data_IF_845090966100
#
_entry.id   IF_845090966100
#
_cell.length_a   1.000
_cell.length_b   1.000
_cell.length_c   1.000
_cell.angle_alpha   90.00
_cell.angle_beta   90.00
_cell.angle_gamma   90.00
#
_symmetry.space_group_name_H-M   'P 1'
#
loop_
_entity.id
_entity.type
_entity.pdbx_description
1 polymer ?
#
# COMPACT_ATOMS: atom_id res chain seq x y z
N UNK A 1 -19.50 -8.87 3.55
CA UNK A 1 -18.66 -7.89 3.28
C UNK A 1 -20.49 -7.72 2.13
N UNK A 2 -20.91 -6.50 2.21
CA UNK A 2 -22.05 -6.31 0.90
C UNK A 2 -21.60 -6.71 -0.67
N UNK A 3 -22.16 -7.32 -0.92
CA UNK A 3 -21.59 -7.10 -2.87
C UNK A 3 -21.54 -6.00 -3.22
N UNK A 4 -22.21 -5.20 -3.15
CA UNK A 4 -22.23 -3.62 -3.86
C UNK A 4 -20.56 -3.21 -3.75
N UNK A 5 -20.09 -3.17 -2.61
CA UNK A 5 -18.88 -2.85 -2.13
C UNK A 5 -17.92 -3.60 -2.91
N UNK A 6 -17.92 -4.20 -3.21
CA UNK A 6 -16.83 -5.13 -4.31
C UNK A 6 -16.88 -4.31 -6.03
N UNK A 7 -18.28 -4.16 -6.16
CA UNK A 7 -18.36 -4.05 -7.77
C UNK A 7 -17.42 -2.07 -7.45
N UNK A 8 -17.97 -1.66 -6.11
CA UNK A 8 -17.49 0.02 -6.28
C UNK A 8 -15.93 -0.53 -6.42
N UNK A 9 -15.22 -1.17 -5.53
CA UNK A 9 -13.56 -1.59 -5.60
C UNK A 9 -13.60 -1.44 -7.02
N UNK A 10 -13.90 -2.25 -7.51
CA UNK A 10 -14.02 -2.90 -9.12
C UNK A 10 -13.93 -1.54 -9.94
N UNK A 11 -14.65 -1.12 -10.18
CA UNK A 11 -14.47 -0.09 -10.67
C UNK A 11 -13.86 1.59 -10.43
N UNK A 12 -14.12 1.52 -8.88
CA UNK A 12 -13.53 3.17 -8.82
C UNK A 12 -12.39 2.94 -7.79
N UNK A 13 -12.49 1.80 -7.05
CA UNK A 13 -11.14 1.33 -6.10
C UNK A 13 -9.60 1.20 -6.86
N UNK A 14 -8.77 1.63 -6.43
CA UNK A 14 -7.27 1.88 -6.99
C UNK A 14 -5.96 1.38 -5.94
N UNK A 15 -5.17 0.71 -6.36
CA UNK A 15 -4.25 0.10 -5.67
C UNK A 15 -3.21 0.35 -6.05
N UNK A 16 -2.21 1.21 -5.52
CA UNK A 16 -0.68 1.86 -5.85
C UNK A 16 0.05 2.04 -4.73
N UNK A 17 1.37 1.90 -4.90
CA UNK A 17 2.55 1.63 -4.24
C UNK A 17 3.89 3.25 -4.50
N UNK A 18 2.91 3.74 -3.18
CA UNK A 18 4.69 4.80 -3.00
C UNK A 18 5.72 4.33 -3.10
N UNK A 19 6.97 4.71 -3.78
CA UNK A 19 8.28 4.40 -2.99
C UNK A 19 9.08 5.75 -3.48
N UNK A 20 10.20 5.47 -2.94
CA UNK A 20 11.16 7.04 -2.52
C UNK A 20 12.28 6.43 -2.01
N UNK A 21 13.87 7.46 -2.32
CA UNK A 21 14.40 7.34 -1.22
C UNK A 21 15.06 8.88 -0.38
N UNK A 22 14.52 9.19 0.59
CA UNK A 22 14.90 10.41 1.38
C UNK A 22 16.04 10.58 2.15
N UNK A 23 16.94 11.31 2.18
CA UNK A 23 17.73 11.52 3.14
C UNK A 23 18.61 9.62 3.59
N UNK A 24 18.57 9.33 2.26
CA UNK A 24 19.38 7.81 2.33
C UNK A 24 18.39 6.44 3.35
N UNK A 25 17.29 6.95 3.42
CA UNK A 25 16.26 5.90 4.11
C UNK A 25 15.34 6.09 2.45
N UNK A 26 15.08 4.27 2.65
CA UNK A 26 13.81 4.42 1.91
C UNK A 26 12.50 4.21 2.37
N UNK A 27 11.58 5.10 1.89
CA UNK A 27 10.63 4.93 1.51
C UNK A 27 9.53 3.98 0.64
N UNK A 28 8.62 3.02 1.64
CA UNK A 28 7.54 2.13 0.56
C UNK A 28 6.42 2.35 1.05
N UNK A 29 5.62 2.80 0.93
CA UNK A 29 3.87 2.63 1.29
C UNK A 29 2.77 2.16 0.23
N UNK A 30 2.53 0.89 0.28
CA UNK A 30 1.40 0.32 -0.47
C UNK A 30 -0.03 1.38 0.42
N UNK A 31 -0.79 1.33 -0.87
CA UNK A 31 -2.30 2.37 -0.11
C UNK A 31 -3.40 1.65 -1.20
N UNK A 32 -4.60 2.04 -0.55
CA UNK A 32 -5.54 1.65 -1.40
C UNK A 32 -6.41 2.90 -1.52
N UNK A 33 -7.21 3.35 -2.53
CA UNK A 33 -8.14 4.49 -2.24
C UNK A 33 -9.22 4.07 -3.10
N UNK A 34 -10.43 4.86 -2.82
CA UNK A 34 -11.66 4.49 -3.94
C UNK A 34 -12.15 6.13 -3.79
N UNK A 35 -11.67 7.34 -4.95
CA UNK A 35 -12.37 7.77 -4.79
C UNK A 35 -13.78 8.64 -5.75
N UNK A 36 -14.83 9.49 -5.22
CA UNK A 36 -15.94 9.24 -5.39
C UNK A 36 -16.85 11.17 -5.78
N UNK A 37 -17.65 11.39 -6.21
CA UNK A 37 -17.86 13.14 -6.25
C UNK A 37 -18.57 13.00 -4.68
N UNK A 38 -18.55 14.47 -4.10
CA UNK A 38 -18.56 14.47 -2.94
C UNK A 38 -20.02 14.68 -2.82
N UNK A 39 -20.94 14.92 -3.89
CA UNK A 39 -22.75 14.24 -3.39
C UNK A 39 -22.57 12.99 -2.78
N UNK A 40 -21.92 12.02 -3.25
CA UNK A 40 -21.28 10.34 -2.93
C UNK A 40 -20.93 9.83 -1.78
N UNK A 41 -20.69 11.15 -1.17
CA UNK A 41 -19.72 10.61 0.61
C UNK A 41 -20.83 9.79 1.50
N UNK A 42 -21.91 9.82 1.59
CA UNK A 42 -22.45 8.60 2.29
C UNK A 42 -22.21 7.62 2.38
N UNK A 43 -22.04 6.49 0.87
CA UNK A 43 -21.43 5.72 0.38
C UNK A 43 -20.13 5.43 1.16
N UNK A 44 -19.16 6.64 1.04
CA UNK A 44 -18.20 6.21 1.60
C UNK A 44 -17.61 6.01 3.07
N UNK A 45 -19.00 6.65 3.45
CA UNK A 45 -19.19 6.46 5.49
C UNK A 45 -19.72 5.14 5.74
N UNK A 46 -20.76 4.74 5.10
CA UNK A 46 -21.41 3.51 5.31
C UNK A 46 -19.99 2.08 5.01
N UNK A 47 -19.08 2.36 3.63
CA UNK A 47 -18.01 1.80 3.33
C UNK A 47 -17.18 1.51 4.68
N UNK A 48 -16.94 2.93 5.58
CA UNK A 48 -16.12 3.07 6.20
C UNK A 48 -16.22 2.17 7.43
N UNK A 49 -17.56 2.65 7.67
CA UNK A 49 -18.48 2.06 9.24
C UNK A 49 -18.50 0.13 8.79
N UNK A 50 -18.15 -0.26 8.19
CA UNK A 50 -18.94 -1.98 7.93
C UNK A 50 -16.87 -2.17 7.62
N UNK A 51 -16.24 -1.56 6.79
CA UNK A 51 -14.75 -1.82 6.63
C UNK A 51 -14.37 -1.77 8.43
N UNK A 52 -14.42 -0.69 8.78
CA UNK A 52 -13.94 -0.18 10.69
C UNK A 52 -12.56 0.30 10.26
N UNK A 53 -11.73 0.62 8.92
CA UNK A 53 -10.82 0.70 9.16
C UNK A 53 -10.62 2.10 7.70
N UNK A 54 -9.91 2.60 7.81
CA UNK A 54 -9.36 3.32 6.29
C UNK A 54 -9.77 5.33 7.21
N UNK A 55 -9.68 6.10 6.18
CA UNK A 55 -10.24 7.58 6.51
C UNK A 55 -10.44 8.32 5.01
N UNK A 56 -11.55 9.13 5.21
CA UNK A 56 -12.39 10.12 4.80
C UNK A 56 -11.57 10.87 4.38
N UNK A 57 -11.11 11.37 3.38
CA UNK A 57 -10.20 12.58 2.63
C UNK A 57 -11.36 13.80 1.90
N UNK A 58 -11.56 14.98 2.26
CA UNK A 58 -12.47 15.77 1.49
C UNK A 58 -11.54 16.56 0.76
N UNK A 59 -11.29 16.74 -0.64
CA UNK A 59 -10.57 17.51 -1.51
C UNK A 59 -11.51 17.81 -2.96
N UNK A 60 -10.85 18.04 -3.98
CA UNK A 60 -11.77 18.39 -5.49
C UNK A 60 -13.06 17.49 -5.25
N UNK A 61 -12.55 16.15 -5.09
CA UNK A 61 -13.50 14.60 -4.94
C UNK A 61 -13.56 14.27 -3.28
N UNK A 62 -14.53 13.17 -2.99
CA UNK A 62 -14.04 12.62 -1.78
C UNK A 62 -13.25 11.46 -1.77
N UNK A 63 -12.73 10.64 -0.99
CA UNK A 63 -11.60 9.45 -1.02
C UNK A 63 -11.43 8.20 0.24
N UNK A 64 -11.85 7.75 -0.13
CA UNK A 64 -11.69 6.31 1.34
C UNK A 64 -10.71 5.86 0.92
N UNK A 65 -9.49 5.91 2.33
CA UNK A 65 -8.03 5.67 2.13
C UNK A 65 -7.49 4.74 3.11
N UNK A 66 -7.44 4.10 2.80
CA UNK A 66 -6.75 2.85 3.74
C UNK A 66 -5.32 2.75 3.35
N UNK A 67 -4.61 2.77 4.40
CA UNK A 67 -3.02 3.40 4.56
C UNK A 67 -2.13 2.91 5.92
N UNK A 68 -0.96 2.27 5.80
CA UNK A 68 -0.51 1.69 7.30
C UNK A 68 -0.69 0.25 7.16
N UNK A 69 0.68 -0.85 7.67
CA UNK A 69 0.89 -1.91 7.64
C UNK A 69 -0.60 -2.52 8.39
N UNK A 70 -1.09 -2.08 9.22
CA UNK A 70 -1.64 -3.33 10.43
C UNK A 70 -3.35 -2.58 9.43
N UNK A 71 -3.80 -1.43 9.34
CA UNK A 71 -5.03 -1.79 8.21
C UNK A 71 -5.18 -2.21 7.02
N UNK A 72 -3.48 -2.33 6.46
CA UNK A 72 -3.85 -3.01 4.89
C UNK A 72 -4.00 -4.69 5.32
N UNK A 73 -3.34 -5.09 6.29
CA UNK A 73 -3.38 -6.64 7.10
C UNK A 73 -5.14 -7.01 7.01
N UNK A 74 -5.92 -5.52 7.31
CA UNK A 74 -7.20 -5.76 8.59
C UNK A 74 -8.00 -6.07 7.16
N UNK A 75 -7.77 -5.29 5.61
CA UNK A 75 -8.15 -5.05 4.66
C UNK A 75 -8.26 -6.48 4.45
N UNK A 76 -7.22 -7.06 4.03
CA UNK A 76 -6.88 -8.50 3.04
C UNK A 76 -7.30 -9.20 4.07
N UNK A 77 -8.04 -9.07 5.28
CA UNK A 77 -8.51 -10.29 5.94
C UNK A 77 -9.82 -10.29 5.27
N UNK A 78 -10.31 -8.85 4.90
CA UNK A 78 -11.83 -8.76 4.72
C UNK A 78 -12.10 -8.87 3.02
N UNK A 79 -11.66 -9.13 2.33
CA UNK A 79 -11.20 -8.89 0.74
C UNK A 79 -10.98 -9.89 -0.27
N UNK A 80 -11.09 -11.34 -0.33
CA UNK A 80 -11.15 -11.60 -1.52
C UNK A 80 -10.32 -11.77 -2.42
N UNK A 81 -9.24 -12.56 -3.47
CA UNK A 81 -8.79 -12.30 -4.49
C UNK A 81 -10.44 -12.66 -5.67
N UNK A 82 -10.69 -13.92 -4.97
CA UNK A 82 -12.03 -14.47 -5.54
C UNK A 82 -12.95 -13.54 -5.89
N UNK A 83 -13.13 -12.09 -5.47
CA UNK A 83 -14.20 -11.52 -5.22
C UNK A 83 -13.91 -10.40 -6.22
N UNK A 84 -12.82 -10.60 -7.06
CA UNK A 84 -12.59 -9.11 -8.41
C UNK A 84 -12.18 -10.78 -9.61
N UNK A 85 -13.58 -10.08 -10.68
CA UNK A 85 -13.93 -10.58 -12.33
C UNK A 85 -12.83 -9.54 -13.03
N UNK A 86 -12.38 -8.59 -12.89
CA UNK A 86 -11.68 -7.81 -13.69
C UNK A 86 -10.18 -8.14 -14.13
N UNK A 87 -9.55 -7.27 -14.91
CA UNK A 87 -8.16 -6.94 -14.52
C UNK A 87 -7.39 -6.19 -13.55
N UNK A 88 -8.51 -5.72 -12.61
CA UNK A 88 -8.19 -5.13 -11.21
C UNK A 88 -7.74 -6.63 -10.47
N UNK A 89 -8.50 -7.78 -10.41
CA UNK A 89 -7.78 -8.61 -9.73
C UNK A 89 -6.18 -8.63 -9.85
N UNK A 90 -5.37 -8.67 -10.93
CA UNK A 90 -4.18 -9.03 -11.41
C UNK A 90 -3.67 -7.53 -10.44
N UNK A 91 -4.22 -6.52 -10.19
CA UNK A 91 -3.32 -5.28 -9.58
C UNK A 91 -3.45 -5.75 -7.91
N UNK A 92 -4.78 -5.98 -7.80
CA UNK A 92 -4.63 -6.89 -6.10
C UNK A 92 -3.80 -7.61 -6.10
N UNK A 93 -3.99 -8.78 -6.60
CA UNK A 93 -2.64 -10.13 -6.02
C UNK A 93 -1.12 -9.08 -6.01
N UNK A 94 -0.57 -8.11 -7.13
CA UNK A 94 0.60 -7.25 -6.75
C UNK A 94 0.72 -6.68 -5.86
N UNK A 95 -0.25 -5.89 -5.68
CA UNK A 95 -0.36 -5.26 -4.85
C UNK A 95 0.04 -6.05 -3.61
N UNK A 96 -1.14 -6.73 -3.16
CA UNK A 96 -0.67 -7.86 -1.67
C UNK A 96 0.29 -8.04 -1.45
N UNK A 97 1.43 -8.92 -2.77
CA UNK A 97 2.27 -9.10 -2.61
C UNK A 97 3.19 -8.04 -1.93
N UNK A 98 3.44 -6.96 -2.55
CA UNK A 98 4.28 -5.90 -1.98
C UNK A 98 3.47 -5.31 -0.27
N UNK A 99 2.40 -5.79 0.14
CA UNK A 99 1.62 -5.24 1.68
C UNK A 99 2.55 -6.74 2.21
N UNK A 100 2.60 -7.76 1.98
CA UNK A 100 3.15 -9.07 2.57
C UNK A 100 4.76 -8.28 2.64
N UNK A 101 5.44 -7.95 1.59
CA UNK A 101 6.89 -7.92 1.89
C UNK A 101 7.46 -6.57 2.82
N UNK A 102 6.05 -5.36 3.08
CA UNK A 102 6.49 -4.49 4.02
C UNK A 102 6.09 -4.91 5.22
N UNK A 103 4.92 -5.88 5.49
CA UNK A 103 4.48 -6.75 6.51
C UNK A 103 5.92 -7.12 7.37
N UNK A 104 6.64 -8.10 6.34
CA UNK A 104 7.86 -8.90 6.70
C UNK A 104 8.81 -8.00 6.60
N UNK A 105 9.15 -6.84 6.82
CA UNK A 105 9.91 -6.08 6.77
C UNK A 105 11.35 -6.19 5.23
N UNK A 106 10.68 -6.85 4.60
CA UNK A 106 12.09 -7.24 4.03
C UNK A 106 11.90 -5.88 3.02
N UNK A 107 11.40 -5.14 2.65
CA UNK A 107 11.54 -3.91 1.69
C UNK A 107 12.79 -3.17 2.39
N UNK A 108 13.08 -3.55 3.19
CA UNK A 108 14.38 -3.14 3.92
C UNK A 108 15.59 -3.43 3.64
N UNK A 109 15.84 -4.24 2.43
CA UNK A 109 16.33 -4.59 1.48
C UNK A 109 16.52 -4.29 0.50
N UNK A 110 17.68 -4.60 0.09
CA UNK A 110 17.71 -3.77 -1.17
C UNK A 110 17.40 -4.83 -2.55
N UNK A 111 17.17 -5.88 -2.67
CA UNK A 111 16.41 -7.28 -3.30
C UNK A 111 14.78 -6.83 -2.46
N UNK A 112 14.36 -6.39 -1.84
CA UNK A 112 12.93 -6.36 -1.03
C UNK A 112 12.64 -5.11 -1.93
N UNK A 113 13.23 -4.10 -1.61
CA UNK A 113 13.09 -2.41 -2.20
C UNK A 113 12.91 -2.91 -3.73
N UNK A 114 14.12 -3.39 -4.26
CA UNK A 114 14.05 -3.87 -5.76
C UNK A 114 12.78 -4.66 -6.02
N UNK A 115 12.10 -5.56 -5.55
CA UNK A 115 11.10 -6.15 -5.58
C UNK A 115 9.95 -5.47 -6.02
N UNK A 116 9.89 -4.31 -4.52
CA UNK A 116 8.15 -3.98 -4.73
C UNK A 116 8.42 -2.77 -5.99
N UNK A 117 9.24 -2.00 -6.41
CA UNK A 117 9.64 -1.55 -7.36
C UNK A 117 8.60 -2.02 -8.86
N UNK A 118 9.56 -3.44 -8.81
CA UNK A 118 9.12 -3.99 -9.65
C UNK A 118 8.02 -4.55 -9.75
N UNK A 119 7.14 -4.65 -8.87
CA UNK A 119 5.93 -4.94 -8.47
C UNK A 119 5.00 -3.81 -9.35
N UNK A 120 5.14 -2.45 -8.50
CA UNK A 120 4.85 -1.07 -8.77
C UNK A 120 5.19 -1.12 -10.40
N UNK A 121 5.45 -1.77 -11.06
CA UNK A 121 6.44 -1.31 -12.48
C UNK A 121 5.34 -2.68 -13.19
N UNK A 122 4.62 -3.63 -12.70
CA UNK A 122 3.55 -4.56 -13.30
C UNK A 122 2.43 -3.75 -13.52
N UNK A 123 1.84 -3.35 -11.90
CA UNK A 123 0.61 -2.72 -11.92
C UNK A 123 0.31 -2.05 -13.12
N UNK A 124 -0.91 -2.16 -13.58
CA UNK A 124 -2.26 -1.64 -14.21
C UNK A 124 -2.10 0.38 -13.63
N UNK A 125 -0.83 0.82 -13.78
CA UNK A 125 -1.17 2.36 -13.71
C UNK A 125 -1.80 2.98 -14.57
N UNK A 126 -3.24 3.48 -14.47
CA UNK A 126 -4.19 4.09 -15.37
C UNK A 126 -3.72 5.53 -16.07
N UNK A 127 -2.59 6.06 -15.13
CA UNK A 127 -1.26 7.06 -15.81
C UNK A 127 -0.42 6.91 -15.25
N UNK A 128 0.85 6.61 -15.68
CA UNK A 128 2.11 7.05 -14.89
C UNK A 128 2.20 8.64 -14.64
N UNK A 129 2.76 8.71 -13.32
CA UNK A 129 3.21 10.36 -13.15
C UNK A 129 4.28 10.77 -14.25
N UNK A 130 4.28 12.20 -14.38
CA UNK A 130 5.20 12.58 -15.35
C UNK A 130 6.70 12.35 -14.80
N UNK A 131 6.79 12.21 -13.52
CA UNK A 131 8.25 11.92 -12.57
C UNK A 131 8.31 10.59 -11.92
N UNK A 132 7.51 9.27 -12.89
CA UNK A 132 7.59 7.97 -12.63
C UNK A 132 9.06 7.80 -13.20
N UNK A 133 9.41 6.95 -11.35
CA UNK A 133 11.00 6.87 -11.34
C UNK A 133 10.53 5.01 -11.33
N UNK A 134 11.28 4.29 -12.42
CA UNK A 134 10.66 2.63 -12.56
C UNK A 134 12.05 2.09 -11.75
N UNK A 135 11.71 0.64 -11.88
CA UNK A 135 12.82 -0.14 -10.87
C UNK A 135 14.43 0.69 -11.57
N UNK A 136 14.49 0.52 -12.81
CA UNK A 136 16.14 0.51 -13.24
C UNK A 136 16.45 2.08 -12.92
N UNK A 137 15.58 2.93 -12.92
CA UNK A 137 15.97 4.36 -11.96
C UNK A 137 16.77 4.24 -10.45
N UNK A 138 15.95 3.51 -9.25
CA UNK A 138 15.81 2.77 -8.30
C UNK A 138 17.18 1.99 -8.48
N UNK A 139 17.59 0.90 -9.33
CA UNK A 139 18.60 0.22 -9.21
C UNK A 139 19.98 1.26 -9.50
N UNK A 140 20.02 1.85 -10.48
CA UNK A 140 20.93 2.67 -10.74
C UNK A 140 21.48 3.91 -9.32
N UNK A 141 20.37 4.21 -8.80
CA UNK A 141 20.41 4.92 -7.80
C UNK A 141 21.22 4.05 -6.25
N UNK A 142 20.98 3.10 -6.33
CA UNK A 142 21.33 2.55 -5.11
C UNK A 142 22.49 1.74 -5.41
N UNK A 143 23.02 1.81 -7.07
CA UNK A 143 24.44 1.32 -7.05
C UNK A 143 25.53 2.96 -7.13
N UNK A 144 24.87 3.94 -7.00
CA UNK A 144 25.93 5.09 -6.65
C UNK A 144 25.39 5.68 -5.26
N UNK A 145 24.40 5.37 -4.61
CA UNK A 145 24.63 5.57 -2.81
C UNK A 145 25.03 4.28 -2.21
N UNK A 146 26.16 4.97 -1.45
CA UNK A 146 25.97 4.07 -0.22
C UNK A 146 24.64 3.93 1.03
N UNK A 147 23.55 3.40 0.21
CA UNK A 147 22.12 3.18 1.12
C UNK A 147 22.24 2.54 1.70
N UNK A 148 22.63 3.24 3.25
CA UNK A 148 22.20 2.05 4.47
C UNK A 148 20.75 1.65 4.82
N UNK A 149 20.59 0.23 4.15
CA UNK A 149 19.62 -0.70 4.31
C UNK A 149 19.86 -0.47 5.99
N UNK A 150 19.24 -0.32 6.68
CA UNK A 150 19.22 -0.82 8.48
C UNK A 150 19.34 -2.15 8.84
N UNK A 151 20.24 -2.63 8.99
CA UNK A 151 20.47 -4.26 9.77
C UNK A 151 19.22 -4.41 10.13
N UNK A 152 18.81 -5.80 9.53
CA UNK A 152 17.73 -6.54 9.87
C UNK A 152 17.14 -6.53 11.40
N UNK A 153 18.40 -7.03 11.91
CA UNK A 153 18.62 -7.31 13.28
C UNK A 153 18.30 -5.87 14.10
N UNK A 154 18.99 -5.20 13.95
CA UNK A 154 18.27 -3.50 14.58
C UNK A 154 16.93 -3.31 14.66
N UNK A 155 16.51 -3.62 13.71
CA UNK A 155 14.68 -3.00 13.71
C UNK A 155 14.23 -4.59 14.90
N UNK A 156 14.23 -5.29 14.23
CA UNK A 156 14.01 -6.74 14.65
C UNK A 156 13.83 -6.49 16.82
N UNK A 157 15.06 -5.67 17.13
CA UNK A 157 15.10 -5.15 18.69
C UNK A 157 14.05 -4.13 19.20
N UNK A 158 14.21 -3.49 18.02
CA UNK A 158 13.44 -2.17 18.55
C UNK A 158 11.64 -2.21 18.37
N UNK A 159 11.29 -3.42 17.27
CA UNK A 159 10.07 -3.54 17.39
C UNK A 159 9.28 -4.88 18.61
N UNK A 160 10.40 -5.49 19.01
CA UNK A 160 10.13 -6.30 20.58
C UNK A 160 10.03 -5.29 21.80
N UNK A 161 11.04 -4.75 21.75
CA UNK A 161 10.96 -3.54 22.73
C UNK A 161 9.39 -2.62 22.77
N UNK A 162 9.53 -2.41 21.60
CA UNK A 162 7.71 -1.50 21.69
C UNK A 162 7.22 -2.48 21.41
N UNK A 163 6.88 -3.70 21.59
CA UNK A 163 4.94 -4.51 21.77
C UNK A 163 5.35 -4.87 22.82
N UNK A 164 6.49 -4.94 23.94
CA UNK A 164 6.71 -4.81 25.56
C UNK A 164 5.26 -4.28 26.17
N UNK A 165 5.89 -2.33 25.62
CA UNK A 165 5.72 -1.48 26.02
C UNK A 165 4.52 -1.11 25.97
N UNK A 166 3.85 -2.02 25.02
CA UNK A 166 2.38 -1.65 24.59
C UNK A 166 1.59 -2.42 25.33
N UNK A 167 2.06 -3.65 25.36
CA UNK A 167 1.22 -4.89 26.46
C UNK A 167 1.33 -4.67 27.99
N UNK A 168 2.12 -3.45 28.22
CA UNK A 168 1.92 -2.87 29.56
C UNK A 168 1.37 -1.83 30.33
N UNK A 169 0.23 -1.54 29.07
CA UNK A 169 -0.94 -0.42 29.09
C UNK A 169 -2.04 -0.73 28.98
#
# INVERSE_FOLDING_TARGET
>A
MREWFYCLIETKGNFYINVGIRNNRIFVQPVFSLSMKKEDIEILKEMKKEIGIGKIVIGKNVSFIVRGIRNLEKFLEKISEKDFITSKKKDFLLWKEAVEIVRDYKHLSKEGFLRICEIRDMMNLKKKRKNYKDKKFFEKLLDKMSARFEDEEKRKKISSSLRITYNMR
#
